data_IF_750866130781
#
_entry.id   IF_750866130781
#
_cell.length_a   1.000
_cell.length_b   1.000
_cell.length_c   1.000
_cell.angle_alpha   90.00
_cell.angle_beta   90.00
_cell.angle_gamma   90.00
#
_symmetry.space_group_name_H-M   'P 1'
#
loop_
_entity.id
_entity.type
_entity.pdbx_description
1 polymer ?
#
# COMPACT_ATOMS: atom_id res chain seq x y z
N UNK A 1 -46.62 -32.63 -29.49
CA UNK A 1 -46.77 -31.68 -28.37
C UNK A 1 -46.32 -32.51 -27.07
N UNK A 2 -45.16 -32.64 -26.44
CA UNK A 2 -44.25 -32.75 -25.44
C UNK A 2 -43.25 -32.00 -25.22
N UNK A 3 -43.44 -31.28 -23.67
CA UNK A 3 -42.56 -30.21 -23.56
C UNK A 3 -41.41 -30.73 -22.56
N UNK A 4 -40.22 -30.79 -23.24
CA UNK A 4 -38.93 -31.22 -22.33
C UNK A 4 -38.55 -29.50 -20.71
N UNK A 5 -38.91 -29.67 -20.19
CA UNK A 5 -38.76 -28.89 -18.99
C UNK A 5 -37.05 -29.32 -18.62
N UNK A 6 -36.09 -28.77 -18.93
CA UNK A 6 -34.91 -28.41 -18.40
C UNK A 6 -34.75 -27.76 -17.34
N UNK A 7 -34.91 -27.99 -15.84
CA UNK A 7 -34.87 -27.55 -14.94
C UNK A 7 -33.13 -27.59 -14.36
N UNK A 8 -32.82 -25.85 -14.95
CA UNK A 8 -31.70 -25.44 -14.34
C UNK A 8 -31.75 -26.01 -12.82
N UNK A 9 -30.37 -26.40 -12.26
CA UNK A 9 -30.44 -26.47 -10.52
C UNK A 9 -30.28 -24.55 -10.07
N UNK A 10 -30.97 -24.00 -9.39
CA UNK A 10 -30.71 -22.91 -9.22
C UNK A 10 -29.61 -22.66 -8.37
N UNK A 11 -28.34 -22.28 -8.02
CA UNK A 11 -27.38 -21.96 -7.39
C UNK A 11 -27.92 -21.65 -5.99
N UNK A 12 -28.21 -22.59 -4.83
CA UNK A 12 -27.95 -21.82 -3.24
C UNK A 12 -27.22 -20.66 -3.49
N UNK A 13 -27.62 -19.51 -3.52
CA UNK A 13 -26.37 -18.23 -2.54
C UNK A 13 -26.83 -18.11 -1.08
N UNK A 14 -26.25 -19.09 -0.65
CA UNK A 14 -26.09 -19.23 1.08
C UNK A 14 -25.30 -18.10 1.13
N UNK A 15 -25.73 -17.21 1.52
CA UNK A 15 -25.09 -15.85 1.77
C UNK A 15 -24.26 -15.60 3.04
N UNK A 16 -23.39 -15.31 2.54
CA UNK A 16 -22.24 -14.70 3.65
C UNK A 16 -21.91 -15.32 4.82
N UNK A 17 -21.47 -16.51 4.72
CA UNK A 17 -20.91 -17.15 6.01
C UNK A 17 -19.21 -17.52 5.48
N UNK A 18 -19.06 -16.16 6.21
CA UNK A 18 -17.64 -16.09 5.85
C UNK A 18 -16.37 -17.10 6.13
N UNK A 19 -15.86 -17.69 6.08
CA UNK A 19 -15.08 -18.96 5.66
C UNK A 19 -14.14 -18.99 7.25
N UNK A 20 -15.05 -19.06 8.56
CA UNK A 20 -14.62 -19.37 9.95
C UNK A 20 -15.29 -20.68 10.19
N UNK A 21 -15.94 -21.05 9.72
CA UNK A 21 -16.68 -22.63 10.00
C UNK A 21 -15.61 -23.66 10.18
N UNK A 22 -14.60 -23.85 8.94
CA UNK A 22 -13.97 -24.62 9.37
C UNK A 22 -12.92 -25.28 10.68
N UNK A 23 -12.72 -24.52 12.07
CA UNK A 23 -11.65 -25.03 13.23
C UNK A 23 -13.38 -24.63 14.09
N UNK A 24 -14.70 -24.68 13.75
CA UNK A 24 -15.49 -24.66 15.06
C UNK A 24 -15.62 -26.37 15.38
N UNK A 25 -14.72 -26.69 15.79
CA UNK A 25 -14.01 -27.77 17.10
C UNK A 25 -14.98 -27.51 17.65
N UNK A 26 -16.40 -28.03 18.08
CA UNK A 26 -17.51 -27.53 19.09
C UNK A 26 -16.93 -28.12 20.48
N UNK A 27 -16.80 -26.87 21.67
CA UNK A 27 -16.56 -27.08 22.33
C UNK A 27 -14.98 -26.41 23.56
N UNK A 28 -14.22 -25.41 22.79
CA UNK A 28 -12.95 -24.94 23.26
C UNK A 28 -13.63 -23.27 23.19
N UNK A 29 -13.15 -23.20 24.49
CA UNK A 29 -13.96 -21.89 24.71
C UNK A 29 -13.39 -20.62 23.69
N UNK A 30 -13.95 -19.77 23.21
CA UNK A 30 -13.31 -18.81 22.51
C UNK A 30 -12.50 -17.78 23.45
N UNK A 31 -10.94 -18.07 23.15
CA UNK A 31 -9.87 -17.26 23.84
C UNK A 31 -10.11 -15.93 23.43
N UNK A 32 -10.42 -14.81 24.28
CA UNK A 32 -10.50 -13.44 23.85
C UNK A 32 -8.86 -12.73 24.15
N UNK A 33 -8.53 -12.23 23.08
CA UNK A 33 -7.32 -11.66 24.03
C UNK A 33 -7.40 -10.38 24.67
N UNK A 34 -8.25 -9.67 24.45
CA UNK A 34 -8.33 -8.84 25.63
C UNK A 34 -8.46 -9.12 27.17
N UNK A 35 -9.70 -10.55 27.21
CA UNK A 35 -8.91 -10.62 28.63
C UNK A 35 -7.64 -11.17 29.26
N UNK A 36 -6.92 -12.13 27.70
CA UNK A 36 -5.42 -12.13 28.43
C UNK A 36 -4.87 -10.63 28.51
N UNK A 37 -5.09 -9.69 27.83
CA UNK A 37 -4.55 -8.48 28.21
C UNK A 37 -4.74 -7.81 29.36
N UNK A 38 -6.08 -7.89 29.59
CA UNK A 38 -6.57 -7.06 30.85
C UNK A 38 -5.94 -8.31 32.14
N UNK A 39 -5.71 -9.38 31.72
CA UNK A 39 -4.65 -10.33 33.16
C UNK A 39 -2.95 -9.62 33.06
N UNK A 40 -2.37 -9.82 32.16
CA UNK A 40 -1.21 -9.30 31.39
C UNK A 40 -1.36 -8.07 32.49
N UNK A 41 -1.73 -7.00 31.66
CA UNK A 41 -2.10 -5.62 32.78
C UNK A 41 -2.23 -5.31 34.44
N UNK A 42 -3.03 -6.31 34.43
CA UNK A 42 -2.95 -6.20 36.36
C UNK A 42 -1.94 -7.14 36.63
N UNK A 43 -1.09 -7.95 35.89
CA UNK A 43 -0.23 -8.83 36.42
C UNK A 43 1.36 -7.56 36.15
N UNK A 44 1.50 -7.03 34.81
CA UNK A 44 2.22 -6.04 34.43
C UNK A 44 2.99 -4.96 35.61
N UNK A 45 2.44 -4.80 36.73
CA UNK A 45 2.35 -4.11 38.13
C UNK A 45 3.85 -4.37 38.58
N UNK A 46 3.74 -6.02 38.44
CA UNK A 46 5.17 -6.37 38.77
C UNK A 46 6.23 -6.77 37.60
N UNK A 47 7.30 -7.15 37.26
CA UNK A 47 7.86 -7.45 36.13
C UNK A 47 8.21 -8.63 37.01
N UNK A 48 8.31 -9.42 37.86
CA UNK A 48 8.42 -10.31 38.33
C UNK A 48 6.76 -11.26 37.89
N UNK A 49 6.22 -11.04 37.99
CA UNK A 49 5.16 -12.26 37.90
C UNK A 49 4.50 -12.38 36.16
N UNK A 50 4.99 -11.25 35.18
CA UNK A 50 5.08 -12.27 34.11
C UNK A 50 5.67 -13.33 33.56
N UNK A 51 7.39 -13.70 34.35
CA UNK A 51 8.03 -14.77 34.57
C UNK A 51 6.97 -15.25 35.17
N UNK A 52 6.67 -15.13 36.25
CA UNK A 52 6.03 -15.57 37.13
C UNK A 52 4.30 -16.61 36.27
N UNK A 53 3.76 -15.42 35.43
CA UNK A 53 2.55 -16.56 34.94
C UNK A 53 2.79 -17.08 34.15
N UNK A 54 4.17 -17.28 33.02
CA UNK A 54 4.44 -18.38 32.36
C UNK A 54 5.64 -19.61 33.54
N UNK A 55 5.53 -19.21 34.48
CA UNK A 55 6.07 -20.27 35.50
C UNK A 55 5.08 -20.70 36.73
N UNK A 56 3.91 -19.75 36.57
CA UNK A 56 2.86 -20.26 37.75
C UNK A 56 2.62 -21.64 37.57
N UNK A 57 2.41 -22.21 35.83
CA UNK A 57 1.74 -22.97 35.31
C UNK A 57 2.80 -24.29 35.18
N UNK A 58 4.13 -23.86 35.82
CA UNK A 58 5.15 -25.39 35.47
C UNK A 58 5.03 -26.28 36.32
N UNK A 59 4.53 -26.97 35.94
CA UNK A 59 4.00 -28.55 35.64
C UNK A 59 5.19 -28.75 35.27
N UNK A 60 6.53 -29.30 35.17
CA UNK A 60 7.76 -29.06 34.83
C UNK A 60 7.28 -29.64 33.19
N UNK A 61 6.54 -30.22 32.23
CA UNK A 61 6.18 -31.39 31.53
C UNK A 61 4.76 -30.65 30.08
N UNK A 62 4.07 -29.40 30.57
CA UNK A 62 3.22 -28.59 29.75
C UNK A 62 3.69 -28.66 28.34
N UNK A 63 3.86 -29.62 27.62
CA UNK A 63 3.87 -28.76 26.19
C UNK A 63 2.77 -28.25 25.72
N UNK A 64 3.22 -26.98 25.22
CA UNK A 64 2.12 -25.74 25.18
C UNK A 64 2.12 -26.24 23.38
N UNK A 65 0.60 -25.79 23.47
CA UNK A 65 0.50 -26.65 21.52
C UNK A 65 0.79 -25.37 20.87
N UNK A 66 0.51 -25.57 19.58
CA UNK A 66 1.55 -24.14 18.65
C UNK A 66 0.47 -22.82 18.91
N UNK A 67 -1.12 -23.27 19.10
CA UNK A 67 -1.83 -22.05 18.94
C UNK A 67 -1.39 -21.83 20.12
N UNK A 68 -1.32 -21.88 21.27
CA UNK A 68 -1.30 -21.38 22.90
C UNK A 68 -0.04 -20.55 22.85
N UNK A 69 1.00 -20.78 22.30
CA UNK A 69 1.73 -19.83 21.58
C UNK A 69 1.48 -18.84 20.68
N UNK A 70 0.74 -18.51 19.67
CA UNK A 70 0.54 -17.93 18.81
C UNK A 70 -0.63 -17.31 19.97
N UNK A 71 -1.45 -17.42 20.36
CA UNK A 71 -2.62 -16.53 21.40
C UNK A 71 -1.69 -15.67 22.50
N UNK A 72 -0.83 -16.26 23.14
CA UNK A 72 0.11 -15.50 24.16
C UNK A 72 0.61 -14.39 23.04
N UNK A 73 1.26 -14.66 22.47
CA UNK A 73 2.36 -13.44 20.95
C UNK A 73 1.12 -12.56 20.90
N UNK A 74 -0.04 -13.06 20.49
CA UNK A 74 -1.03 -11.96 20.03
C UNK A 74 -1.39 -11.07 20.85
N UNK A 75 -1.62 -11.45 21.85
CA UNK A 75 -1.91 -10.91 23.45
C UNK A 75 -0.93 -9.36 24.21
N UNK A 76 0.10 -10.08 23.95
CA UNK A 76 1.88 -9.32 24.30
C UNK A 76 1.55 -8.27 23.51
N UNK A 77 1.47 -8.57 21.66
CA UNK A 77 2.06 -7.81 20.92
C UNK A 77 0.34 -6.47 20.87
N UNK A 78 -0.36 -6.79 21.12
CA UNK A 78 -1.62 -6.33 21.15
C UNK A 78 -1.35 -5.63 22.12
N UNK A 79 -1.24 -5.65 23.20
CA UNK A 79 -1.01 -4.84 24.50
C UNK A 79 0.16 -3.68 24.78
N UNK A 80 1.15 -4.23 23.99
CA UNK A 80 2.57 -3.56 23.32
C UNK A 80 1.97 -2.45 22.47
N UNK A 81 1.00 -2.81 21.38
CA UNK A 81 1.02 -1.33 20.42
C UNK A 81 -0.25 -0.72 21.44
N UNK A 82 -1.09 -0.96 21.94
CA UNK A 82 -1.60 -0.52 23.37
C UNK A 82 -0.67 0.54 24.20
N UNK A 83 0.44 0.30 24.24
CA UNK A 83 1.39 0.87 25.34
C UNK A 83 2.15 2.31 24.58
N UNK A 84 2.48 2.08 22.62
CA UNK A 84 2.57 2.45 22.08
C UNK A 84 1.81 3.68 21.59
N UNK A 85 0.28 3.03 21.09
CA UNK A 85 -0.11 4.25 20.79
C UNK A 85 -0.61 5.79 21.99
N UNK A 86 -0.49 5.13 23.66
CA UNK A 86 -0.76 5.59 24.35
C UNK A 86 0.64 6.36 24.53
N UNK A 87 1.69 6.54 23.99
CA UNK A 87 2.77 7.33 23.95
C UNK A 87 3.07 8.74 22.74
N UNK A 88 1.67 8.21 22.42
CA UNK A 88 1.70 9.26 21.27
C UNK A 88 0.41 10.83 21.45
N UNK A 89 -0.18 10.16 22.80
CA UNK A 89 -1.03 11.10 23.13
C UNK A 89 -0.46 12.69 23.52
N UNK A 90 -1.51 14.06 22.88
CA UNK A 90 -0.86 15.46 23.29
C UNK A 90 -0.58 15.92 24.19
N UNK A 91 -1.34 15.70 25.52
CA UNK A 91 -1.66 16.22 26.46
C UNK A 91 -1.35 16.41 27.70
N UNK A 92 -0.06 16.32 27.71
CA UNK A 92 0.75 16.19 28.68
C UNK A 92 2.21 17.57 28.69
N UNK A 93 2.20 18.13 29.94
CA UNK A 93 3.64 18.78 30.29
C UNK A 93 4.90 18.47 29.19
N UNK A 94 5.71 19.18 28.85
CA UNK A 94 7.18 18.74 28.31
C UNK A 94 7.71 17.82 29.20
N UNK A 95 7.99 18.32 30.74
CA UNK A 95 8.69 17.36 31.53
C UNK A 95 8.18 15.83 31.66
N UNK A 96 6.94 16.02 31.36
CA UNK A 96 5.43 14.58 31.31
C UNK A 96 5.73 13.99 30.11
N UNK A 97 6.04 14.37 29.07
CA UNK A 97 5.38 13.53 27.46
C UNK A 97 7.05 13.06 27.81
N UNK A 98 8.21 13.87 28.32
CA UNK A 98 9.61 13.23 28.22
C UNK A 98 9.70 11.74 29.22
N UNK A 99 8.94 12.21 30.71
CA UNK A 99 9.28 11.14 31.43
C UNK A 99 8.28 9.93 31.31
N UNK A 100 6.77 10.23 30.66
CA UNK A 100 5.96 9.07 30.20
C UNK A 100 6.55 8.44 28.93
N UNK A 101 7.37 8.72 27.81
CA UNK A 101 8.15 8.54 26.88
C UNK A 101 9.22 7.50 27.35
N UNK A 102 10.10 8.03 28.00
CA UNK A 102 10.93 7.05 28.86
C UNK A 102 10.37 5.54 29.86
N UNK A 103 9.19 6.09 30.52
CA UNK A 103 9.18 4.85 30.86
C UNK A 103 8.40 3.81 29.72
N UNK A 104 7.47 4.88 28.96
CA UNK A 104 6.89 3.61 28.28
C UNK A 104 7.58 3.16 26.61
N UNK A 105 8.79 3.51 26.72
CA UNK A 105 10.30 2.74 26.16
C UNK A 105 10.71 1.61 26.71
N UNK A 106 10.62 2.07 28.12
CA UNK A 106 11.19 0.66 28.89
C UNK A 106 10.34 -0.19 29.39
N UNK A 107 9.18 0.40 29.18
CA UNK A 107 7.56 -1.45 29.15
C UNK A 107 8.05 -1.71 27.84
N UNK A 108 7.76 -0.83 26.97
CA UNK A 108 7.93 -1.43 25.41
C UNK A 108 8.78 -2.51 25.27
N UNK A 109 10.55 -2.15 25.75
CA UNK A 109 11.21 -2.87 25.72
C UNK A 109 11.39 -4.39 26.61
N UNK A 110 10.31 -4.04 27.62
CA UNK A 110 10.30 -5.18 28.70
C UNK A 110 9.27 -6.08 27.98
N UNK A 111 8.46 -5.65 27.30
CA UNK A 111 7.54 -6.77 26.57
C UNK A 111 8.30 -6.94 25.18
N UNK A 112 9.69 -6.64 24.42
CA UNK A 112 9.80 -7.23 23.42
C UNK A 112 10.49 -8.09 24.16
N UNK A 113 11.28 -8.09 25.13
CA UNK A 113 12.28 -9.12 25.54
C UNK A 113 11.25 -10.68 26.08
N UNK A 114 10.24 -10.46 26.55
CA UNK A 114 9.11 -11.29 26.88
C UNK A 114 8.43 -12.28 25.67
N UNK A 115 7.98 -11.15 24.42
CA UNK A 115 7.80 -11.96 23.45
C UNK A 115 9.13 -13.07 22.61
N UNK A 116 10.34 -12.27 22.44
CA UNK A 116 11.43 -13.25 22.49
C UNK A 116 12.02 -14.18 23.29
N UNK A 117 11.57 -13.99 24.65
CA UNK A 117 11.85 -15.17 25.39
C UNK A 117 10.62 -16.57 25.09
N UNK A 118 9.42 -15.94 24.73
CA UNK A 118 8.57 -17.27 24.19
C UNK A 118 8.58 -17.38 23.34
N UNK A 119 9.06 -16.97 21.84
CA UNK A 119 9.12 -17.17 21.18
C UNK A 119 10.44 -18.17 21.02
N UNK A 120 11.44 -17.81 21.77
CA UNK A 120 12.88 -18.86 21.65
C UNK A 120 12.48 -20.08 22.43
N UNK A 121 11.01 -20.04 23.35
CA UNK A 121 10.80 -21.49 24.33
C UNK A 121 9.80 -22.62 23.46
N UNK A 122 9.09 -21.43 22.67
CA UNK A 122 8.46 -22.19 21.20
C UNK A 122 9.54 -23.26 20.26
N UNK A 123 10.49 -22.52 20.58
CA UNK A 123 11.58 -23.34 19.51
C UNK A 123 12.79 -23.76 20.20
N UNK A 124 12.54 -24.40 21.17
CA UNK A 124 13.70 -24.93 22.15
C UNK A 124 13.47 -26.55 21.53
N UNK A 125 12.11 -27.15 20.68
CA UNK A 125 11.88 -28.20 20.63
C UNK A 125 11.59 -28.05 18.55
N UNK A 126 12.38 -29.03 18.07
CA UNK A 126 11.95 -28.93 16.63
C UNK A 126 10.60 -28.46 16.54
N UNK A 127 9.89 -27.68 15.45
CA UNK A 127 8.81 -27.45 15.07
C UNK A 127 9.00 -27.50 14.10
N UNK A 128 7.88 -28.06 12.95
CA UNK A 128 7.62 -28.37 12.00
C UNK A 128 7.07 -27.14 11.06
N UNK A 129 7.34 -26.68 9.77
CA UNK A 129 6.67 -25.43 9.10
C UNK A 129 5.23 -25.42 9.51
N UNK A 130 4.00 -26.32 9.73
CA UNK A 130 2.93 -26.40 10.04
C UNK A 130 2.97 -25.51 11.25
N UNK A 131 3.10 -25.96 11.74
CA UNK A 131 3.34 -26.03 13.63
C UNK A 131 3.50 -23.89 13.70
N UNK A 132 5.03 -23.64 13.20
CA UNK A 132 5.56 -22.52 12.73
C UNK A 132 4.35 -21.42 12.42
N UNK A 133 3.63 -21.71 11.00
CA UNK A 133 2.33 -21.17 10.67
C UNK A 133 1.25 -20.77 11.56
N UNK A 134 0.86 -21.62 12.19
CA UNK A 134 -0.27 -22.02 13.01
C UNK A 134 -0.01 -20.87 14.32
N UNK A 135 1.29 -20.66 14.39
CA UNK A 135 1.76 -19.53 15.80
C UNK A 135 1.67 -18.20 15.17
N UNK A 136 2.36 -18.21 14.09
CA UNK A 136 2.14 -16.53 13.45
C UNK A 136 0.68 -16.44 12.62
N UNK A 137 0.28 -17.15 12.05
CA UNK A 137 -1.21 -17.31 11.19
C UNK A 137 -2.41 -17.30 11.97
N UNK A 138 -2.50 -17.57 12.76
CA UNK A 138 -4.17 -18.10 13.58
C UNK A 138 -4.54 -16.74 13.95
N UNK A 139 -6.06 -16.99 14.09
CA UNK A 139 -6.89 -15.35 14.07
C UNK A 139 -6.90 -16.06 15.53
N UNK A 140 -7.04 -14.86 16.27
CA UNK A 140 -7.50 -15.10 17.70
C UNK A 140 -8.20 -13.48 17.46
N UNK A 141 -9.89 -13.58 18.22
CA UNK A 141 -10.47 -12.37 18.21
C UNK A 141 -10.65 -11.19 19.64
N UNK A 142 -10.47 -10.39 19.18
CA UNK A 142 -10.01 -9.32 20.21
C UNK A 142 -10.76 -9.03 21.18
N UNK A 143 -12.52 -9.06 20.63
CA UNK A 143 -13.58 -9.47 21.72
C UNK A 143 -14.37 -10.02 21.26
N UNK A 144 -15.15 -10.29 22.33
CA UNK A 144 -16.99 -10.84 21.68
C UNK A 144 -17.31 -10.29 20.86
N UNK A 145 -17.57 -8.95 20.65
CA UNK A 145 -17.96 -7.97 19.97
C UNK A 145 -18.16 -7.55 18.91
N UNK A 146 -16.80 -7.25 19.17
CA UNK A 146 -16.15 -6.27 17.73
C UNK A 146 -15.71 -7.14 16.31
N UNK A 147 -16.12 -8.29 16.28
CA UNK A 147 -15.40 -9.08 15.37
C UNK A 147 -14.48 -8.72 14.33
N UNK A 148 -13.11 -8.17 15.71
CA UNK A 148 -11.71 -8.17 15.01
C UNK A 148 -11.24 -8.90 15.43
N UNK A 149 -10.75 -9.55 14.57
CA UNK A 149 -9.77 -10.56 14.81
C UNK A 149 -8.01 -9.98 14.05
N UNK A 150 -7.54 -10.99 15.09
CA UNK A 150 -5.51 -10.26 15.74
C UNK A 150 -5.29 -11.84 14.67
N UNK A 151 -4.05 -11.14 14.37
CA UNK A 151 -2.56 -12.50 13.85
C UNK A 151 -1.43 -11.72 14.75
N UNK A 152 -0.56 -13.19 14.85
CA UNK A 152 0.77 -12.25 14.89
C UNK A 152 1.18 -11.22 13.74
N UNK A 153 1.37 -11.92 13.00
CA UNK A 153 1.68 -11.25 11.67
C UNK A 153 1.21 -9.79 11.22
N UNK A 154 0.24 -9.06 12.11
CA UNK A 154 -0.56 -8.14 11.87
C UNK A 154 0.70 -7.15 12.18
N UNK A 155 0.68 -7.52 13.97
CA UNK A 155 1.73 -6.68 14.27
C UNK A 155 3.17 -6.59 13.71
N UNK A 156 3.53 -7.25 12.72
CA UNK A 156 4.71 -7.23 12.13
C UNK A 156 4.82 -6.54 11.23
N UNK A 157 3.59 -5.49 10.49
CA UNK A 157 3.59 -4.76 10.15
C UNK A 157 3.47 -3.41 10.55
N UNK A 158 3.36 -3.02 11.81
CA UNK A 158 2.90 -2.18 12.59
C UNK A 158 3.86 -1.21 12.84
N UNK A 159 4.02 0.15 12.60
CA UNK A 159 5.16 1.68 12.21
C UNK A 159 6.05 1.27 13.51
N UNK A 160 6.06 -0.22 14.75
CA UNK A 160 7.22 -0.02 15.19
C UNK A 160 7.04 -1.51 16.07
N UNK A 161 7.49 -2.45 15.00
CA UNK A 161 7.14 -3.66 15.17
C UNK A 161 8.73 -4.47 15.94
N UNK A 162 7.95 -5.74 16.91
CA UNK A 162 9.41 -5.96 17.77
C UNK A 162 10.20 -6.46 16.95
N UNK A 163 11.37 -6.01 16.36
CA UNK A 163 12.79 -6.36 15.99
C UNK A 163 13.14 -7.44 16.11
N UNK A 164 13.01 -7.90 17.25
CA UNK A 164 13.59 -9.70 18.02
C UNK A 164 12.78 -10.66 16.85
N UNK A 165 11.40 -10.54 16.94
CA UNK A 165 10.77 -11.22 15.70
C UNK A 165 10.87 -11.38 14.67
N UNK A 166 10.72 -9.98 13.82
CA UNK A 166 10.99 -9.30 12.87
C UNK A 166 12.26 -10.01 11.45
N UNK A 167 13.26 -10.01 12.57
CA UNK A 167 14.63 -10.08 12.07
C UNK A 167 14.56 -11.71 12.02
N UNK A 168 14.06 -12.47 12.99
CA UNK A 168 13.95 -13.92 13.08
C UNK A 168 14.03 -14.33 12.09
N UNK A 169 15.20 -15.50 11.48
CA UNK A 169 14.70 -15.90 10.21
C UNK A 169 14.01 -17.10 9.65
N UNK A 170 13.26 -17.63 10.97
CA UNK A 170 12.51 -18.97 10.54
C UNK A 170 10.96 -17.63 10.35
N UNK A 171 10.98 -16.36 10.95
CA UNK A 171 9.68 -15.58 10.29
C UNK A 171 10.28 -15.24 9.09
N UNK A 172 10.77 -14.76 9.00
CA UNK A 172 11.46 -14.47 7.29
C UNK A 172 11.13 -15.11 6.23
N UNK A 173 11.35 -16.45 6.64
CA UNK A 173 11.31 -18.03 5.63
C UNK A 173 9.93 -18.32 5.80
N UNK A 174 8.68 -18.19 7.25
CA UNK A 174 7.25 -18.10 7.25
C UNK A 174 7.22 -17.08 5.35
N UNK A 175 7.23 -16.22 6.07
CA UNK A 175 6.78 -14.85 5.31
C UNK A 175 6.84 -14.88 4.18
N UNK A 176 8.07 -15.58 3.59
CA UNK A 176 8.75 -15.84 1.97
C UNK A 176 7.59 -16.80 1.41
N UNK A 177 7.30 -18.28 2.60
CA UNK A 177 7.07 -18.45 2.15
C UNK A 177 5.66 -18.45 1.79
N UNK A 178 4.68 -18.25 2.75
CA UNK A 178 3.63 -17.31 2.73
C UNK A 178 3.08 -16.90 2.01
N UNK A 179 3.95 -15.96 1.04
CA UNK A 179 3.88 -14.90 -0.16
C UNK A 179 4.00 -15.45 -1.55
N UNK A 180 5.16 -16.71 -1.42
CA UNK A 180 4.99 -17.99 -2.34
C UNK A 180 3.78 -18.71 -2.68
N UNK A 181 3.60 -19.09 -1.31
CA UNK A 181 2.25 -20.27 -1.69
C UNK A 181 1.42 -20.00 -1.25
N UNK A 182 0.73 -18.80 -0.51
CA UNK A 182 -0.57 -18.93 -0.01
C UNK A 182 -0.39 -19.08 1.19
N UNK A 183 -1.44 -19.67 2.00
CA UNK A 183 -1.92 -20.09 3.36
C UNK A 183 -2.22 -21.80 3.03
N UNK A 184 -2.10 -22.41 2.05
CA UNK A 184 -2.74 -23.92 1.61
C UNK A 184 -2.14 -25.04 2.20
N UNK A 185 -2.09 -25.23 3.30
CA UNK A 185 -2.31 -26.24 3.83
C UNK A 185 -3.33 -27.58 2.83
N UNK A 186 -3.11 -28.52 2.36
CA UNK A 186 -4.59 -29.33 1.63
C UNK A 186 -5.25 -29.90 2.48
N UNK A 187 -6.30 -29.26 3.19
CA UNK A 187 -7.09 -30.37 4.79
C UNK A 187 -7.71 -31.38 3.62
N UNK A 188 -8.03 -30.97 2.70
CA UNK A 188 -8.58 -32.26 1.73
C UNK A 188 -8.45 -32.37 0.49
N UNK A 189 -7.79 -33.60 -0.09
CA UNK A 189 -7.70 -34.19 -1.57
C UNK A 189 -8.57 -33.74 -2.36
N UNK A 190 -9.83 -33.26 -2.16
CA UNK A 190 -10.77 -33.14 -3.40
C UNK A 190 -10.71 -32.15 -4.37
N UNK A 191 -9.82 -32.57 -5.63
CA UNK A 191 -9.84 -32.23 -6.68
C UNK A 191 -10.89 -31.70 -7.29
N UNK A 192 -11.34 -30.19 -7.08
CA UNK A 192 -12.05 -29.49 -7.90
C UNK A 192 -11.47 -28.69 -8.75
N UNK A 193 -11.75 -28.84 -10.45
CA UNK A 193 -11.17 -27.58 -10.82
C UNK A 193 -11.02 -26.26 -10.24
N UNK A 194 -12.06 -25.81 -9.79
CA UNK A 194 -12.36 -24.57 -8.74
C UNK A 194 -11.16 -24.09 -7.92
N UNK A 195 -10.66 -25.60 -6.93
CA UNK A 195 -9.71 -25.52 -6.26
C UNK A 195 -8.45 -25.43 -6.63
N UNK A 196 -8.29 -26.26 -8.29
CA UNK A 196 -7.42 -25.72 -8.74
C UNK A 196 -6.65 -24.40 -9.47
N UNK A 197 -7.83 -23.57 -9.65
CA UNK A 197 -7.78 -22.12 -9.77
C UNK A 197 -7.50 -21.61 -8.88
N UNK A 198 -8.25 -21.61 -7.53
CA UNK A 198 -7.94 -21.18 -6.42
C UNK A 198 -6.84 -21.17 -6.20
N UNK A 199 -5.87 -22.53 -5.93
CA UNK A 199 -4.87 -22.52 -5.80
C UNK A 199 -4.07 -21.62 -6.37
N UNK A 200 -4.08 -21.96 -7.67
CA UNK A 200 -3.15 -21.36 -8.75
C UNK A 200 -3.48 -19.64 -8.94
N UNK A 201 -4.12 -18.75 -8.53
CA UNK A 201 -4.44 -17.81 -8.48
C UNK A 201 -4.56 -17.24 -6.90
N UNK A 202 -4.84 -17.61 -6.66
CA UNK A 202 -5.42 -17.20 -5.31
C UNK A 202 -4.00 -16.89 -3.79
N UNK A 203 -2.75 -17.37 -4.68
CA UNK A 203 -1.29 -17.40 -4.25
C UNK A 203 -1.31 -15.56 -4.19
N UNK A 204 -0.54 -14.95 -3.33
CA UNK A 204 -0.16 -13.68 -2.90
C UNK A 204 0.40 -12.79 -4.04
N UNK A 205 1.57 -13.85 -4.36
CA UNK A 205 2.19 -13.52 -5.35
C UNK A 205 1.65 -13.55 -7.15
N UNK A 206 0.63 -14.21 -7.39
CA UNK A 206 0.23 -14.36 -8.42
C UNK A 206 -0.92 -13.34 -8.03
N UNK A 207 -2.11 -13.11 -6.98
CA UNK A 207 -2.68 -12.01 -7.24
C UNK A 207 -2.14 -10.59 -7.24
N UNK A 208 -0.98 -10.53 -6.55
CA UNK A 208 -0.06 -8.91 -6.81
C UNK A 208 0.74 -9.58 -8.41
N UNK A 209 0.91 -9.77 -9.14
CA UNK A 209 1.24 -10.30 -10.79
C UNK A 209 0.31 -9.28 -11.54
N UNK A 210 -1.39 -10.10 -10.93
CA UNK A 210 -2.27 -9.58 -11.37
C UNK A 210 -2.78 -8.61 -11.62
N UNK A 211 -2.65 -7.91 -10.16
CA UNK A 211 -2.33 -6.45 -9.75
C UNK A 211 -1.49 -5.84 -10.62
N UNK A 212 -0.09 -6.16 -10.84
CA UNK A 212 0.58 -5.10 -11.63
C UNK A 212 0.46 -5.31 -13.05
N UNK A 213 0.24 -6.75 -13.66
CA UNK A 213 -0.50 -6.80 -14.88
C UNK A 213 -1.89 -5.81 -15.80
N UNK A 214 -2.77 -5.58 -14.10
CA UNK A 214 -3.69 -4.74 -14.75
C UNK A 214 -3.18 -2.99 -14.52
N UNK A 215 -2.40 -2.81 -13.68
CA UNK A 215 -1.94 -1.28 -13.55
C UNK A 215 -1.28 -0.95 -15.22
N UNK A 216 -0.31 -1.89 -15.42
CA UNK A 216 0.38 -1.39 -17.13
C UNK A 216 -0.79 -1.48 -17.73
N UNK A 217 -1.84 -2.41 -18.26
CA UNK A 217 -3.09 -2.46 -18.98
C UNK A 217 -3.86 -1.00 -18.62
N UNK A 218 -3.61 -0.05 -17.89
CA UNK A 218 -4.80 0.70 -17.28
C UNK A 218 -3.68 1.63 -17.73
N UNK A 219 -2.38 2.09 -17.37
CA UNK A 219 -1.63 3.22 -17.93
C UNK A 219 -1.42 2.83 -19.69
N UNK A 220 -1.54 1.46 -20.31
CA UNK A 220 -1.62 1.42 -21.64
C UNK A 220 -2.75 1.94 -22.23
N UNK A 221 -3.77 1.87 -21.76
CA UNK A 221 -5.50 2.26 -22.25
C UNK A 221 -5.68 3.76 -22.23
N UNK A 222 -5.10 4.55 -20.96
CA UNK A 222 -4.45 5.42 -20.88
C UNK A 222 -3.89 6.69 -21.68
N UNK A 223 -2.28 5.93 -22.04
CA UNK A 223 -1.91 6.66 -23.20
C UNK A 223 -2.30 6.14 -24.64
N UNK A 224 -2.87 5.09 -24.56
CA UNK A 224 -3.56 4.99 -26.03
C UNK A 224 -4.60 6.00 -26.45
N UNK A 225 -5.90 6.13 -25.64
CA UNK A 225 -6.33 7.24 -25.59
C UNK A 225 -5.96 8.76 -25.50
N UNK A 226 -4.70 9.04 -24.81
CA UNK A 226 -4.05 10.21 -25.59
C UNK A 226 -2.73 10.24 -26.42
N UNK A 227 -2.89 9.23 -26.94
CA UNK A 227 -2.13 9.49 -28.25
C UNK A 227 -2.84 9.15 -29.21
N UNK A 228 -4.06 8.45 -29.49
CA UNK A 228 -4.86 8.79 -30.36
C UNK A 228 -6.65 8.92 -29.95
N UNK A 229 -6.26 10.11 -29.50
CA UNK A 229 -7.78 10.72 -29.49
C UNK A 229 -9.10 10.57 -29.97
N UNK A 230 -10.12 10.10 -29.51
CA UNK A 230 -11.29 9.88 -30.80
C UNK A 230 -11.34 10.82 -31.74
N UNK A 231 -11.90 10.99 -33.07
CA UNK A 231 -11.98 12.06 -33.91
C UNK A 231 -13.20 12.78 -33.40
N UNK A 232 -12.45 14.03 -33.92
CA UNK A 232 -13.31 15.23 -33.47
C UNK A 232 -14.70 15.02 -34.41
N UNK A 233 -16.04 15.18 -33.72
CA UNK A 233 -16.98 15.15 -34.11
C UNK A 233 -17.08 16.83 -34.42
N UNK A 234 -16.57 16.37 -36.50
CA UNK A 234 -16.97 17.47 -36.94
C UNK A 234 -19.01 18.17 -36.95
N UNK A 235 -19.04 18.63 -36.58
CA UNK A 235 -20.71 20.01 -36.40
C UNK A 235 -21.06 19.65 -37.57
N UNK A 236 -21.14 18.44 -38.25
CA UNK A 236 -22.07 17.64 -39.35
C UNK A 236 -23.23 17.47 -38.83
N UNK A 237 -24.44 18.03 -38.37
CA UNK A 237 -25.96 18.51 -37.73
C UNK A 237 -26.32 16.72 -37.98
N UNK A 238 -26.06 16.02 -38.87
CA UNK A 238 -26.41 14.67 -38.86
C UNK A 238 -25.83 13.48 -37.88
N UNK A 239 -24.40 13.62 -37.57
CA UNK A 239 -23.74 12.55 -37.01
C UNK A 239 -23.91 12.60 -35.58
N UNK A 240 -24.78 12.96 -34.69
CA UNK A 240 -25.13 13.09 -33.09
C UNK A 240 -25.01 11.74 -32.49
N UNK A 241 -24.84 10.90 -33.32
CA UNK A 241 -24.82 9.38 -32.23
C UNK A 241 -23.47 8.94 -32.29
N UNK A 242 -22.17 9.94 -31.37
CA UNK A 242 -21.21 9.07 -31.05
C UNK A 242 -21.16 7.76 -31.07
N UNK A 243 -20.46 7.16 -31.55
CA UNK A 243 -20.45 5.72 -30.90
C UNK A 243 -19.45 6.09 -29.92
N UNK A 244 -19.93 5.64 -28.95
CA UNK A 244 -18.76 5.54 -27.61
C UNK A 244 -18.26 4.01 -27.99
N UNK A 245 -16.48 4.23 -28.48
CA UNK A 245 -16.14 3.33 -28.77
C UNK A 245 -15.45 2.03 -27.39
N UNK A 246 -15.34 1.23 -27.68
CA UNK A 246 -15.36 0.19 -26.51
C UNK A 246 -13.86 0.26 -25.92
N UNK A 247 -13.12 1.68 -26.05
CA UNK A 247 -11.98 1.58 -25.51
C UNK A 247 -12.21 2.69 -24.48
N UNK A 248 -12.86 3.77 -24.77
CA UNK A 248 -13.74 4.73 -24.02
C UNK A 248 -14.77 4.00 -22.81
N UNK A 249 -15.35 3.14 -22.69
CA UNK A 249 -16.28 2.21 -21.67
C UNK A 249 -15.32 1.24 -21.16
N UNK A 250 -14.39 0.24 -21.81
CA UNK A 250 -13.46 -0.24 -20.70
C UNK A 250 -12.07 0.58 -20.31
N UNK A 251 -11.92 1.68 -20.60
CA UNK A 251 -11.19 3.05 -19.73
C UNK A 251 -11.72 3.47 -18.32
N UNK A 252 -13.86 3.97 -19.01
CA UNK A 252 -14.16 3.96 -17.62
C UNK A 252 -14.36 2.64 -16.65
N UNK A 253 -15.00 1.86 -17.33
CA UNK A 253 -14.84 0.55 -16.15
C UNK A 253 -13.77 0.18 -15.11
N UNK A 254 -12.50 0.21 -16.32
CA UNK A 254 -11.29 0.68 -15.02
C UNK A 254 -10.98 1.21 -14.31
N UNK A 255 -11.44 2.47 -14.25
CA UNK A 255 -11.24 4.02 -13.56
C UNK A 255 -11.98 3.81 -12.23
N UNK A 256 -13.10 3.22 -12.92
CA UNK A 256 -14.13 3.30 -11.55
C UNK A 256 -14.11 2.55 -10.69
N UNK A 257 -13.84 1.35 -11.36
CA UNK A 257 -12.96 -0.33 -10.39
C UNK A 257 -12.10 0.25 -9.97
N UNK A 258 -10.72 1.05 -9.86
CA UNK A 258 -9.81 1.53 -9.31
C UNK A 258 -10.27 2.27 -7.94
N UNK A 259 -11.14 3.83 -8.32
CA UNK A 259 -11.35 4.53 -7.10
C UNK A 259 -12.48 3.43 -6.52
N UNK A 260 -13.26 2.66 -6.50
CA UNK A 260 -14.19 1.65 -5.74
C UNK A 260 -13.17 0.83 -4.85
N UNK A 261 -12.09 0.44 -4.99
CA UNK A 261 -11.00 -0.70 -4.51
C UNK A 261 -10.06 -0.09 -3.40
N UNK A 262 -9.70 0.81 -4.08
CA UNK A 262 -8.00 1.55 -3.62
C UNK A 262 -8.32 2.18 -2.95
N UNK A 263 -7.24 2.21 -1.70
CA UNK A 263 -7.55 3.00 -0.71
C UNK A 263 -7.06 4.68 -0.87
N UNK A 264 -7.46 5.24 -0.01
CA UNK A 264 -7.31 6.60 -0.37
C UNK A 264 -5.76 6.98 0.39
N UNK A 265 -4.72 7.86 -0.30
CA UNK A 265 -4.52 8.68 -1.45
C UNK A 265 -4.21 8.21 -2.66
N UNK A 266 -4.10 6.55 -2.52
CA UNK A 266 -3.87 6.07 -3.88
C UNK A 266 -5.16 6.12 -5.17
N UNK A 267 -6.23 6.43 -4.95
CA UNK A 267 -7.11 6.68 -5.54
C UNK A 267 -7.67 7.51 -6.64
N UNK A 268 -6.66 8.85 -6.01
CA UNK A 268 -7.03 10.38 -6.44
C UNK A 268 -6.92 10.27 -7.84
N UNK A 269 -5.45 9.97 -8.51
CA UNK A 269 -5.33 9.76 -9.78
C UNK A 269 -6.45 8.91 -10.75
N UNK A 270 -6.76 7.96 -10.17
CA UNK A 270 -7.88 7.21 -11.01
C UNK A 270 -9.13 7.99 -11.01
N UNK A 271 -9.73 9.01 -9.54
CA UNK A 271 -10.54 9.85 -9.43
C UNK A 271 -10.65 11.05 -10.40
N UNK A 272 -9.26 11.67 -10.65
CA UNK A 272 -9.33 12.84 -11.54
C UNK A 272 -9.19 12.24 -13.16
N UNK A 273 -9.47 10.90 -13.46
CA UNK A 273 -9.41 10.59 -14.61
C UNK A 273 -10.73 10.36 -15.32
N UNK A 274 -11.67 9.72 -14.08
CA UNK A 274 -12.81 9.76 -13.99
C UNK A 274 -13.60 10.81 -13.95
N UNK A 275 -13.47 11.76 -13.30
CA UNK A 275 -13.26 13.38 -13.37
C UNK A 275 -13.42 13.71 -14.73
N UNK A 276 -12.40 13.18 -15.48
CA UNK A 276 -12.03 14.35 -16.52
C UNK A 276 -12.46 13.63 -17.61
N UNK A 277 -13.18 12.21 -17.83
CA UNK A 277 -14.06 11.57 -18.82
C UNK A 277 -15.68 11.99 -18.21
N UNK A 278 -16.00 12.39 -17.32
CA UNK A 278 -17.43 12.40 -16.52
C UNK A 278 -17.91 13.55 -16.89
N UNK A 279 -16.91 14.55 -16.67
CA UNK A 279 -17.39 16.13 -16.68
C UNK A 279 -17.57 16.67 -18.61
N UNK A 280 -16.85 16.35 -19.03
CA UNK A 280 -17.59 16.71 -20.68
C UNK A 280 -18.62 16.17 -21.33
N UNK A 281 -19.22 14.98 -20.50
CA UNK A 281 -20.21 14.52 -21.05
C UNK A 281 -21.44 15.35 -21.56
N UNK A 282 -21.77 15.02 -22.31
CA UNK A 282 -21.76 14.23 -23.60
C UNK A 282 -21.15 14.31 -24.32
N UNK A 283 -19.81 15.41 -24.63
CA UNK A 283 -18.69 15.20 -25.05
C UNK A 283 -17.63 14.21 -24.54
N UNK A 284 -16.24 14.37 -24.99
CA UNK A 284 -14.95 13.40 -24.89
C UNK A 284 -14.09 14.50 -24.51
N UNK A 285 -13.07 14.55 -23.77
CA UNK A 285 -12.33 15.25 -23.70
C UNK A 285 -11.16 15.05 -24.87
N UNK A 286 -10.84 16.24 -25.54
CA UNK A 286 -10.05 16.49 -26.86
C UNK A 286 -8.74 17.48 -26.55
N UNK A 287 -7.59 17.30 -27.40
CA UNK A 287 -6.65 17.72 -26.93
C UNK A 287 -7.03 19.51 -27.71
N UNK A 288 -6.54 20.28 -26.54
CA UNK A 288 -7.08 21.42 -26.68
C UNK A 288 -8.35 21.70 -25.42
N UNK A 289 -8.73 20.84 -25.02
CA UNK A 289 -9.68 21.26 -23.86
C UNK A 289 -8.59 20.70 -22.20
N UNK A 290 -9.00 21.54 -21.48
CA UNK A 290 -8.35 21.33 -20.11
C UNK A 290 -8.80 20.08 -19.20
N UNK A 291 -9.55 19.38 -19.67
CA UNK A 291 -9.12 17.83 -19.04
C UNK A 291 -8.97 16.91 -19.92
N UNK A 292 -8.23 17.20 -21.19
CA UNK A 292 -7.28 16.51 -21.52
C UNK A 292 -5.75 16.56 -20.77
N UNK A 293 -5.84 17.89 -20.94
CA UNK A 293 -4.88 18.18 -20.04
C UNK A 293 -4.21 17.46 -18.72
N UNK A 294 -5.71 17.51 -17.89
CA UNK A 294 -5.68 16.68 -16.24
C UNK A 294 -5.68 15.51 -16.57
N UNK A 295 -5.60 14.96 -18.02
CA UNK A 295 -5.30 12.99 -18.31
C UNK A 295 -4.19 12.89 -18.71
N UNK A 296 -3.02 13.78 -19.63
CA UNK A 296 -1.70 13.95 -19.43
C UNK A 296 -1.26 14.00 -17.91
N UNK A 297 -1.67 14.83 -17.29
CA UNK A 297 -1.14 15.07 -16.00
C UNK A 297 -0.86 13.63 -15.50
N UNK A 298 -2.25 13.13 -15.27
CA UNK A 298 -2.24 11.83 -14.69
C UNK A 298 -1.89 10.75 -15.19
N UNK A 299 -1.65 11.03 -16.56
CA UNK A 299 -0.34 9.76 -16.86
C UNK A 299 0.86 10.27 -16.66
N UNK A 300 1.22 10.93 -16.51
CA UNK A 300 2.54 11.44 -15.69
C UNK A 300 3.10 10.85 -14.34
N UNK A 301 1.81 11.45 -13.78
CA UNK A 301 2.05 11.08 -12.20
C UNK A 301 1.87 9.21 -11.90
N UNK A 302 0.85 8.63 -13.04
CA UNK A 302 1.11 7.16 -12.76
C UNK A 302 2.04 6.47 -13.29
N UNK A 303 2.89 7.15 -14.08
CA UNK A 303 3.91 6.93 -14.75
C UNK A 303 5.09 6.70 -13.71
N UNK A 304 5.27 8.13 -12.74
CA UNK A 304 6.04 8.52 -11.59
C UNK A 304 5.58 7.73 -10.96
N UNK A 305 4.29 7.09 -10.72
CA UNK A 305 4.15 6.08 -9.75
C UNK A 305 4.62 4.48 -9.64
N UNK A 306 5.00 4.31 -11.11
CA UNK A 306 5.47 2.91 -11.26
C UNK A 306 7.11 3.24 -10.79
N UNK A 307 7.63 4.18 -9.94
CA UNK A 307 9.00 4.66 -9.57
C UNK A 307 8.87 4.34 -7.57
N UNK A 308 7.64 4.63 -7.69
CA UNK A 308 7.14 4.83 -6.33
C UNK A 308 7.05 3.45 -5.67
N UNK A 309 7.51 3.42 -4.42
CA UNK A 309 7.20 1.96 -3.17
C UNK A 309 5.99 1.71 -2.47
N UNK A 310 4.72 1.94 -4.00
CA UNK A 310 3.37 2.06 -3.91
C UNK A 310 2.63 0.40 -3.40
N UNK A 311 1.40 -0.01 -3.26
CA UNK A 311 1.74 -1.32 -2.72
C UNK A 311 1.56 -2.17 -4.03
N UNK A 312 1.27 -1.94 -5.55
CA UNK A 312 1.48 -2.44 -6.37
C UNK A 312 2.43 -2.29 -7.26
N UNK A 313 3.60 -2.81 -6.69
CA UNK A 313 5.21 -2.18 -7.50
C UNK A 313 5.60 -3.65 -8.18
N UNK A 314 6.17 -3.57 -9.07
CA UNK A 314 6.55 -4.79 -9.79
C UNK A 314 8.18 -5.34 -9.25
N UNK A 315 8.86 -4.29 -8.44
CA UNK A 315 10.30 -4.87 -7.75
C UNK A 315 9.31 -6.22 -6.75
N UNK A 316 8.54 -5.96 -6.05
CA UNK A 316 8.05 -7.40 -5.33
C UNK A 316 7.52 -8.61 -6.10
N UNK A 317 7.75 -8.78 -7.97
CA UNK A 317 7.51 -9.74 -7.62
C UNK A 317 8.96 -10.80 -8.30
N UNK A 318 10.13 -9.98 -7.91
CA UNK A 318 11.07 -10.57 -7.38
C UNK A 318 11.25 -11.42 -5.92
N UNK A 319 12.00 -12.74 -5.37
CA UNK A 319 12.62 -12.35 -4.51
C UNK A 319 13.07 -11.48 -3.28
N UNK A 320 11.91 -11.62 -2.23
CA UNK A 320 12.27 -10.71 -1.41
C UNK A 320 13.96 -10.33 -0.66
N UNK A 321 14.57 -10.93 -0.47
CA UNK A 321 15.95 -10.57 -0.06
C UNK A 321 16.61 -9.66 -1.07
N UNK A 322 16.17 -10.26 -2.07
CA UNK A 322 17.10 -8.94 -3.21
C UNK A 322 16.29 -7.89 -3.46
N UNK A 323 14.77 -7.79 -3.59
CA UNK A 323 13.86 -6.89 -3.93
C UNK A 323 13.72 -6.14 -2.74
N UNK A 324 14.11 -6.20 -1.24
CA UNK A 324 13.28 -4.94 -0.48
C UNK A 324 14.68 -4.16 -0.09
N UNK A 325 15.63 -4.52 -0.32
CA UNK A 325 17.01 -3.37 -0.23
C UNK A 325 17.05 -2.53 -1.18
N UNK A 326 16.63 -3.24 -2.47
CA UNK A 326 16.23 -2.50 -3.47
C UNK A 326 15.38 -1.33 -3.26
N UNK A 327 14.17 -1.80 -3.37
CA UNK A 327 13.32 -0.89 -3.01
C UNK A 327 13.08 0.05 -1.87
N UNK A 328 13.61 0.09 -0.79
CA UNK A 328 13.86 0.59 0.35
C UNK A 328 14.61 2.07 -0.09
N UNK A 329 15.74 1.26 -0.74
CA UNK A 329 17.00 2.65 -1.21
C UNK A 329 15.93 3.40 -2.76
N UNK A 330 15.02 2.87 -3.21
CA UNK A 330 14.22 3.62 -4.27
C UNK A 330 13.48 4.44 -3.77
N UNK A 331 13.27 4.09 -2.64
CA UNK A 331 12.14 4.80 -1.64
C UNK A 331 12.81 5.65 -0.94
N UNK A 332 13.85 5.43 -0.37
CA UNK A 332 14.86 6.60 0.30
C UNK A 332 15.64 8.05 -0.57
N UNK A 333 15.98 7.01 -1.54
CA UNK A 333 17.02 7.77 -2.35
C UNK A 333 15.56 9.11 -3.55
N UNK A 334 14.13 9.04 -3.14
CA UNK A 334 12.98 9.38 -3.79
C UNK A 334 12.43 10.61 -3.07
N UNK A 335 12.21 9.99 -1.52
CA UNK A 335 11.61 10.58 -0.13
C UNK A 335 12.96 11.82 0.30
N UNK A 336 14.01 11.69 -0.29
CA UNK A 336 15.30 12.35 0.62
C UNK A 336 16.01 13.37 -0.44
N UNK A 337 15.61 13.01 -1.92
CA UNK A 337 16.46 13.57 -2.94
C UNK A 337 15.01 14.16 -3.50
N UNK A 338 14.30 13.08 -4.25
CA UNK A 338 13.80 13.91 -5.51
C UNK A 338 12.37 14.39 -5.12
N UNK A 339 11.75 14.66 -4.03
CA UNK A 339 10.78 15.38 -3.41
C UNK A 339 10.85 16.79 -3.26
N UNK A 340 12.39 17.00 -1.82
CA UNK A 340 12.33 18.07 -1.65
C UNK A 340 12.97 18.72 -2.87
N UNK A 341 13.72 18.31 -4.19
CA UNK A 341 14.21 18.91 -5.12
C UNK A 341 13.30 19.67 -5.80
N UNK A 342 12.36 18.49 -6.25
CA UNK A 342 10.68 18.55 -6.76
C UNK A 342 10.40 20.25 -5.72
N UNK A 343 10.07 20.01 -4.94
CA UNK A 343 9.25 20.67 -4.10
C UNK A 343 9.73 22.45 -4.10
N UNK A 344 11.15 22.45 -3.76
CA UNK A 344 11.70 23.48 -3.88
C UNK A 344 12.14 23.79 -5.10
N UNK A 345 11.87 23.65 -6.46
CA UNK A 345 12.18 23.76 -7.86
C UNK A 345 10.58 23.94 -8.28
N UNK A 346 9.54 23.56 -7.65
CA UNK A 346 8.19 23.24 -8.58
C UNK A 346 7.80 25.16 -8.39
N UNK A 347 7.54 26.29 -7.26
CA UNK A 347 7.15 27.12 -7.79
C UNK A 347 7.96 28.09 -8.71
N UNK A 348 9.30 27.57 -9.40
CA UNK A 348 9.57 28.20 -10.29
C UNK A 348 9.43 27.21 -11.87
N UNK A 349 9.16 26.41 -11.46
CA UNK A 349 8.68 25.49 -12.76
C UNK A 349 7.12 25.91 -13.21
N UNK A 350 6.09 26.08 -11.95
CA UNK A 350 4.97 26.37 -12.07
C UNK A 350 5.03 28.30 -12.90
N UNK A 351 5.24 29.52 -12.53
CA UNK A 351 6.47 30.59 -13.13
C UNK A 351 6.74 30.34 -14.95
N UNK A 352 7.68 29.60 -14.55
CA UNK A 352 8.09 28.89 -15.93
C UNK A 352 7.14 28.08 -16.74
N UNK A 353 6.05 27.74 -16.63
CA UNK A 353 5.21 27.08 -17.48
C UNK A 353 4.11 28.33 -17.23
N UNK A 354 4.09 28.82 -16.27
CA UNK A 354 2.87 30.20 -17.11
C UNK A 354 3.20 30.89 -17.83
N UNK A 355 4.23 31.53 -17.62
CA UNK A 355 5.38 32.49 -18.59
C UNK A 355 5.35 31.67 -20.03
N UNK A 356 5.97 30.68 -19.97
CA UNK A 356 5.75 29.72 -21.32
C UNK A 356 4.62 29.48 -21.77
N UNK A 357 3.28 29.20 -21.39
CA UNK A 357 2.19 29.42 -21.90
C UNK A 357 1.45 31.21 -22.27
N UNK A 358 1.42 32.16 -21.34
CA UNK A 358 1.42 33.35 -21.75
C UNK A 358 1.91 33.64 -22.85
N UNK A 359 3.44 33.16 -22.99
CA UNK A 359 4.31 33.44 -24.52
C UNK A 359 3.86 33.07 -25.01
N UNK A 360 3.15 31.71 -25.74
CA UNK A 360 2.28 30.75 -26.69
C UNK A 360 1.05 30.94 -27.33
N UNK A 361 0.28 31.42 -26.17
CA UNK A 361 -1.24 31.40 -26.88
C UNK A 361 -1.24 33.24 -26.69
N UNK A 362 -1.02 33.72 -27.66
CA UNK A 362 -1.88 34.89 -28.31
C UNK A 362 -2.66 35.36 -27.59
N UNK A 363 -3.97 34.71 -27.55
CA UNK A 363 -5.70 34.97 -27.38
C UNK A 363 -6.23 34.43 -26.60
N UNK A 364 -6.30 33.48 -25.74
CA UNK A 364 -6.94 32.38 -25.38
C UNK A 364 -6.57 32.48 -23.65
N UNK A 365 -6.02 32.92 -23.14
CA UNK A 365 -5.52 32.92 -21.51
C UNK A 365 -6.39 34.16 -20.83
N UNK A 366 -6.28 35.39 -21.68
CA UNK A 366 -7.04 36.42 -20.91
C UNK A 366 -8.21 36.43 -20.36
N UNK A 367 -9.46 35.66 -20.92
CA UNK A 367 -10.75 35.20 -20.83
C UNK A 367 -10.41 34.22 -18.89
N UNK A 368 -10.16 33.09 -19.15
CA UNK A 368 -10.24 31.82 -18.47
C UNK A 368 -9.14 33.17 -17.10
N UNK A 369 -8.30 33.25 -17.14
CA UNK A 369 -7.33 33.87 -15.90
C UNK A 369 -7.67 35.39 -15.91
N UNK A 370 -8.45 36.10 -16.28
CA UNK A 370 -8.59 37.47 -16.38
C UNK A 370 -9.81 37.48 -15.46
N UNK A 371 -10.71 36.46 -15.21
CA UNK A 371 -11.76 36.71 -14.62
C UNK A 371 -11.45 36.54 -13.23
N UNK A 372 -10.35 35.69 -12.64
CA UNK A 372 -10.06 35.48 -11.17
C UNK A 372 -9.07 36.68 -11.19
N UNK A 373 -8.25 37.18 -12.09
CA UNK A 373 -7.44 38.84 -11.72
C UNK A 373 -7.24 39.74 -12.32
N UNK A 374 -9.05 40.13 -12.31
CA UNK A 374 -9.21 41.50 -13.01
C UNK A 374 -8.74 42.90 -11.96
N UNK A 375 -8.41 42.60 -11.12
CA UNK A 375 -7.72 43.73 -10.57
C UNK A 375 -6.57 44.04 -11.00
N UNK A 376 -5.39 43.57 -11.69
CA UNK A 376 -4.21 43.72 -12.13
C UNK A 376 -4.34 43.52 -13.67
N UNK A 377 -3.85 44.31 -14.06
CA UNK A 377 -3.14 44.55 -15.33
C UNK A 377 -4.11 44.52 -16.88
N UNK A 378 -4.02 45.50 -17.87
CA UNK A 378 -4.19 45.75 -19.23
C UNK A 378 -2.26 45.21 -19.85
N UNK A 379 -1.94 43.94 -19.85
CA UNK A 379 -0.73 43.83 -20.21
C UNK A 379 -0.48 43.38 -21.99
N UNK A 380 0.48 43.81 -22.43
CA UNK A 380 0.39 43.81 -24.14
C UNK A 380 1.44 42.22 -24.17
N UNK A 381 1.01 41.82 -25.50
CA UNK A 381 1.62 40.45 -25.34
C UNK A 381 3.25 40.26 -25.50
N UNK A 382 3.93 39.42 -25.12
CA UNK A 382 5.55 39.48 -24.95
C UNK A 382 6.09 39.39 -25.87
N UNK A 383 7.29 39.93 -26.56
CA UNK A 383 8.05 39.85 -28.15
C UNK A 383 8.77 38.84 -28.23
N UNK A 384 9.13 38.26 -29.19
CA UNK A 384 9.78 36.79 -29.56
C UNK A 384 10.36 36.27 -29.25
N UNK A 385 11.33 37.42 -28.80
CA UNK A 385 12.71 36.70 -28.10
C UNK A 385 12.81 36.65 -26.44
N UNK A 386 11.29 37.11 -25.72
CA UNK A 386 11.63 36.26 -24.51
C UNK A 386 10.54 35.42 -24.55
N UNK A 387 10.04 34.74 -25.84
CA UNK A 387 9.53 33.41 -26.18
C UNK A 387 10.72 32.26 -25.93
N UNK A 388 11.80 32.71 -27.06
CA UNK A 388 12.90 31.88 -27.02
C UNK A 388 14.06 32.02 -25.81
N UNK A 389 14.11 33.01 -25.10
CA UNK A 389 14.41 32.73 -23.79
C UNK A 389 14.00 32.30 -22.64
N UNK A 390 12.95 32.19 -22.34
CA UNK A 390 11.65 31.23 -21.30
C UNK A 390 12.09 29.53 -21.74
N UNK A 391 12.08 29.29 -23.42
CA UNK A 391 12.38 27.73 -24.09
C UNK A 391 14.13 27.56 -23.74
N UNK A 392 14.92 28.21 -23.56
CA UNK A 392 16.06 27.91 -23.48
C UNK A 392 16.36 27.76 -21.92
N UNK A 393 15.78 28.19 -21.24
CA UNK A 393 15.61 28.71 -19.51
C UNK A 393 15.28 27.02 -19.72
N UNK A 394 13.93 26.36 -19.71
CA UNK A 394 13.06 25.42 -19.63
C UNK A 394 14.18 24.23 -20.10
N UNK A 395 14.49 24.39 -21.52
CA UNK A 395 15.45 23.74 -21.78
C UNK A 395 16.98 23.00 -21.16
N UNK A 396 17.24 24.18 -20.49
CA UNK A 396 18.55 24.62 -19.35
C UNK A 396 18.43 23.90 -18.45
N UNK A 397 17.13 24.04 -17.79
CA UNK A 397 16.59 23.18 -16.72
C UNK A 397 16.51 21.74 -16.67
N UNK A 398 15.86 21.24 -17.76
CA UNK A 398 15.88 20.16 -18.02
C UNK A 398 17.47 18.70 -17.91
N UNK A 399 18.06 19.84 -18.89
CA UNK A 399 19.56 19.73 -18.83
C UNK A 399 20.50 19.31 -18.04
N UNK A 400 20.62 20.92 -16.95
CA UNK A 400 21.34 20.73 -15.69
C UNK A 400 20.58 19.23 -14.85
N UNK A 401 19.10 19.17 -14.77
CA UNK A 401 18.63 18.14 -14.28
C UNK A 401 19.22 16.83 -14.62
N UNK A 402 19.67 16.43 -15.68
CA UNK A 402 19.51 15.44 -16.03
C UNK A 402 21.06 15.31 -15.87
N UNK A 403 22.14 16.26 -15.90
CA UNK A 403 23.39 16.63 -15.73
C UNK A 403 24.03 16.37 -14.17
N UNK A 404 23.41 16.58 -13.45
CA UNK A 404 23.26 17.08 -11.64
C UNK A 404 23.12 15.02 -11.34
N UNK A 405 22.42 14.36 -12.15
CA UNK A 405 22.30 12.97 -11.98
C UNK A 405 23.83 12.53 -12.47
N UNK A 406 23.98 12.79 -13.43
CA UNK A 406 24.70 11.94 -14.24
C UNK A 406 26.75 12.40 -13.49
N UNK A 407 26.58 13.79 -12.74
CA UNK A 407 27.56 13.89 -11.74
C UNK A 407 27.90 13.40 -10.65
N UNK A 408 26.13 13.30 -9.96
CA UNK A 408 26.07 12.85 -8.45
C UNK A 408 26.12 11.33 -8.67
N UNK A 409 25.98 10.85 -9.57
CA UNK A 409 25.80 9.28 -9.89
C UNK A 409 27.22 8.46 -9.19
N UNK A 410 28.26 9.01 -9.94
CA UNK A 410 29.56 8.47 -9.37
C UNK A 410 29.85 8.60 -8.17
N UNK A 411 29.68 10.09 -7.45
CA UNK A 411 30.26 10.18 -6.11
C UNK A 411 29.18 9.40 -5.06
N UNK A 412 27.99 9.46 -5.71
CA UNK A 412 27.26 8.57 -4.92
C UNK A 412 27.69 6.87 -4.65
N UNK A 413 27.81 6.31 -6.05
CA UNK A 413 28.51 5.37 -5.78
C UNK A 413 29.93 5.19 -5.29
N UNK A 414 30.66 6.22 -5.33
CA UNK A 414 31.77 5.89 -4.54
C UNK A 414 31.80 6.00 -2.88
N UNK A 415 30.79 7.16 -2.11
CA UNK A 415 30.70 7.32 -0.66
C UNK A 415 29.73 6.58 -0.28
N UNK A 416 29.62 4.98 -0.78
CA UNK A 416 28.54 3.68 -0.11
C UNK A 416 30.49 3.79 0.72
N UNK A 417 29.53 4.00 2.15
CA UNK A 417 30.51 3.14 3.15
C UNK A 417 30.02 1.45 2.75
N UNK A 418 31.06 0.84 3.19
CA UNK A 418 30.91 -0.80 2.85
C UNK A 418 30.31 -1.00 4.73
N UNK A 419 29.14 -0.49 4.97
CA UNK A 419 28.29 -0.79 5.87
C UNK A 419 27.97 -2.33 5.71
N UNK A 420 28.85 -2.83 6.67
CA UNK A 420 28.67 -4.36 7.42
C UNK A 420 27.40 -4.02 7.44
N UNK A 421 25.98 -4.59 6.67
CA UNK A 421 24.84 -4.64 6.38
C UNK A 421 24.73 -5.25 7.78
N UNK A 422 24.69 -4.62 9.28
CA UNK A 422 23.69 -4.85 10.13
C UNK A 422 22.42 -4.83 10.26
N UNK A 423 21.97 -6.41 9.86
CA UNK A 423 20.49 -6.30 9.89
C UNK A 423 19.67 -5.55 10.74
N UNK A 424 19.00 -4.32 10.35
CA UNK A 424 18.84 -3.43 11.69
C UNK A 424 17.84 -2.25 10.57
N UNK A 425 17.63 -2.49 9.24
CA UNK A 425 17.06 -1.98 8.58
C UNK A 425 15.60 -2.76 8.40
N UNK A 426 14.38 -1.89 9.49
CA UNK A 426 13.27 -2.57 10.06
C UNK A 426 12.45 -2.17 8.82
N UNK A 427 11.59 -2.99 8.28
CA UNK A 427 10.52 -2.59 7.27
C UNK A 427 9.26 -2.21 7.78
#
# INVERSE_FOLDING_TARGET
>A
MSGLHERTPLLQTNGTTRATSAYEEAGSPTRLVSEAVARISAAALDQGVIQDILDTDSTPERQYSPTDYGYFLTALLYYRQQKVELQTAPELDLYGQWTQGQTGKRDVEALDKVVGTIWSQFLLHYRTDKEVDTVLWSPFSQDATSGVVLKVVDFLGSSDPPISLLTHPLVEAAIVRHWKSGSHYPANPSSTLLQRIDTLVGTPRNVHFVAVISKFAYIAFVAHYLIYPPNRVSTDIGSFTQFIGLYEVLLFIFTLSHVLFLPFPSSLPYAAVLAALLLPFPGVAQPGDGFFDVLLLVLAFQVLSLHTTSYINPLFLNPFPESIPLAAFVQQSTTDGTVPSLLYFFPMFIVSTVLLSSSLDDYYYLNWVGRFLTSLTSAIPAPMETRKMFLAVVSLHQSVAAGVEELLGPIWSRNWPKVKVHRSLCL
#
